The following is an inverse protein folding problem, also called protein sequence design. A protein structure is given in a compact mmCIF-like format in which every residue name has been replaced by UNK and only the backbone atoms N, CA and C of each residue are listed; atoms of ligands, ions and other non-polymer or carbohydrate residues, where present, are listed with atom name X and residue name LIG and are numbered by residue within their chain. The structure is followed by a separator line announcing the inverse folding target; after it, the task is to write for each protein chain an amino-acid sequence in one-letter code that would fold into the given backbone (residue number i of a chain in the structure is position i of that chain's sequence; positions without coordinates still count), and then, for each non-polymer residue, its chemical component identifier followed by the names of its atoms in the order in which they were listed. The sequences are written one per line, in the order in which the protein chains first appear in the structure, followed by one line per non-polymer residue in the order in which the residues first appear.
data_IF_380697830513
#
_entry.id   IF_380697830513
#
_cell.length_a   1.000
_cell.length_b   1.000
_cell.length_c   1.000
_cell.angle_alpha   90.00
_cell.angle_beta   90.00
_cell.angle_gamma   90.00
#
_symmetry.space_group_name_H-M   'P 1'
#
loop_
_entity.id
_entity.type
_entity.pdbx_description
1 polymer ?
#
# COMPACT_ATOMS: atom_id res chain seq x y z
N UNK A 1 -100.96 20.94 16.39
CA UNK A 1 -101.42 20.16 15.79
C UNK A 1 -99.97 18.70 15.47
N UNK A 2 -100.19 17.48 15.93
CA UNK A 2 -99.60 15.95 15.34
C UNK A 2 -98.23 16.05 14.91
N UNK A 3 -97.22 16.04 15.51
CA UNK A 3 -96.81 14.79 15.65
C UNK A 3 -95.40 14.19 14.52
N UNK A 4 -94.17 13.77 15.55
CA UNK A 4 -93.84 12.34 14.78
C UNK A 4 -92.15 11.92 14.97
N UNK A 5 -92.07 11.14 16.04
CA UNK A 5 -90.45 10.33 16.34
C UNK A 5 -89.82 10.13 15.63
N UNK A 6 -88.63 9.88 15.49
CA UNK A 6 -87.37 8.68 15.26
C UNK A 6 -86.38 9.21 15.56
N UNK A 7 -85.66 8.14 16.64
CA UNK A 7 -84.30 7.95 16.80
C UNK A 7 -84.46 6.37 16.26
N UNK A 8 -83.27 5.37 15.95
CA UNK A 8 -81.87 5.61 15.97
C UNK A 8 -80.57 5.35 14.91
N UNK A 9 -79.71 5.81 14.92
CA UNK A 9 -78.37 4.88 15.68
C UNK A 9 -77.06 5.25 15.49
N UNK A 10 -76.24 4.98 16.45
CA UNK A 10 -74.85 5.33 17.04
C UNK A 10 -73.97 4.27 16.26
N UNK A 11 -73.06 4.78 16.20
CA UNK A 11 -71.69 3.91 15.95
C UNK A 11 -70.45 4.93 16.06
N UNK A 12 -69.74 4.63 17.36
CA UNK A 12 -68.42 4.64 17.78
C UNK A 12 -67.45 4.06 16.14
N UNK A 13 -66.36 5.32 15.96
CA UNK A 13 -64.97 5.00 15.49
C UNK A 13 -64.22 5.68 16.26
N UNK A 14 -62.90 5.44 17.14
CA UNK A 14 -62.18 5.98 17.99
C UNK A 14 -60.79 6.64 16.87
N UNK A 15 -60.45 7.78 17.81
CA UNK A 15 -59.60 8.32 17.09
C UNK A 15 -58.87 7.94 18.09
N UNK A 16 -57.30 7.57 17.51
CA UNK A 16 -55.75 7.47 18.42
C UNK A 16 -54.73 7.36 17.17
N UNK A 17 -54.20 8.86 17.45
CA UNK A 17 -52.37 8.56 17.62
C UNK A 17 -51.96 7.91 16.25
N UNK A 18 -51.05 8.73 15.34
CA UNK A 18 -50.35 8.23 14.81
C UNK A 18 -49.13 8.84 15.96
N UNK A 19 -48.28 7.55 16.32
CA UNK A 19 -47.58 7.96 17.40
C UNK A 19 -45.84 7.85 16.64
N UNK A 20 -45.18 8.44 16.17
CA UNK A 20 -43.97 8.72 15.53
C UNK A 20 -42.77 8.07 16.37
N UNK A 21 -41.85 7.10 15.01
CA UNK A 21 -40.69 7.10 15.50
C UNK A 21 -40.29 5.32 16.47
N UNK A 22 -39.96 4.36 15.69
CA UNK A 22 -38.65 3.77 16.01
C UNK A 22 -37.83 3.42 14.94
N UNK A 23 -37.15 4.08 14.79
CA UNK A 23 -35.81 3.82 13.91
C UNK A 23 -34.97 2.57 14.36
N UNK A 24 -34.60 1.88 13.60
CA UNK A 24 -33.52 0.63 13.92
C UNK A 24 -33.21 -0.27 13.03
N UNK A 25 -32.62 -0.25 11.30
CA UNK A 25 -32.63 -0.90 10.36
C UNK A 25 -31.52 -1.49 11.06
N UNK A 26 -31.41 -3.14 11.34
CA UNK A 26 -30.39 -4.14 11.10
C UNK A 26 -29.85 -3.87 9.96
N UNK A 27 -29.11 -3.52 9.75
CA UNK A 27 -28.37 -3.52 8.54
C UNK A 27 -27.09 -4.76 9.26
N UNK A 28 -27.06 -6.06 8.62
CA UNK A 28 -25.93 -7.12 9.39
C UNK A 28 -25.02 -6.76 7.79
N UNK A 29 -23.75 -6.51 8.42
CA UNK A 29 -22.49 -5.53 7.71
C UNK A 29 -21.91 -7.01 8.00
N UNK A 30 -22.19 -8.32 7.21
CA UNK A 30 -20.93 -8.83 7.26
C UNK A 30 -19.64 -8.72 7.17
N UNK A 31 -18.69 -8.79 8.26
CA UNK A 31 -17.65 -8.85 8.33
C UNK A 31 -16.66 -9.99 7.92
N UNK A 32 -16.51 -10.01 6.41
CA UNK A 32 -15.90 -11.40 5.75
C UNK A 32 -14.57 -10.53 5.65
N UNK A 33 -13.29 -11.45 6.82
CA UNK A 33 -11.93 -11.33 6.60
C UNK A 33 -11.70 -11.72 5.56
N UNK A 34 -11.20 -11.00 4.64
CA UNK A 34 -10.61 -10.54 3.11
C UNK A 34 -9.36 -10.43 3.38
N UNK A 35 -9.09 -11.61 3.77
CA UNK A 35 -7.37 -11.46 3.69
C UNK A 35 -6.82 -11.61 2.63
N UNK A 36 -6.49 -10.04 1.98
CA UNK A 36 -5.85 -9.41 0.96
C UNK A 36 -4.73 -11.11 0.92
N UNK A 37 -4.35 -11.51 0.17
CA UNK A 37 -2.88 -12.14 -0.30
C UNK A 37 -2.19 -10.75 -0.09
N UNK A 38 -1.43 -10.42 0.72
CA UNK A 38 -0.43 -9.24 0.41
C UNK A 38 0.52 -9.58 -0.78
N UNK A 39 0.14 -9.04 -1.93
CA UNK A 39 1.40 -9.02 -2.87
C UNK A 39 2.48 -8.58 -2.07
N UNK A 40 3.33 -9.89 -2.38
CA UNK A 40 4.72 -9.87 -2.13
C UNK A 40 5.66 -9.23 -3.11
N UNK A 41 5.69 -7.87 -2.62
CA UNK A 41 6.35 -7.05 -3.49
C UNK A 41 8.00 -7.38 -3.85
N UNK A 42 8.11 -8.20 -4.77
CA UNK A 42 9.87 -8.56 -5.30
C UNK A 42 10.87 -7.99 -5.13
N UNK A 43 11.95 -7.70 -5.39
CA UNK A 43 12.73 -6.85 -5.19
C UNK A 43 13.34 -6.38 -3.31
N UNK A 44 13.80 -5.14 -2.88
CA UNK A 44 14.28 -4.40 -2.06
C UNK A 44 13.33 -4.11 -1.38
N UNK A 45 12.67 -3.96 -0.19
CA UNK A 45 11.91 -3.89 1.08
C UNK A 45 12.16 -2.56 1.75
N UNK A 46 11.04 -2.09 2.12
CA UNK A 46 10.69 -0.76 3.07
C UNK A 46 11.86 0.58 2.97
N UNK A 47 12.25 0.70 1.83
CA UNK A 47 12.77 1.46 1.24
C UNK A 47 12.27 3.09 1.31
N UNK A 48 13.30 4.25 2.14
CA UNK A 48 12.61 5.47 2.56
C UNK A 48 13.95 6.43 2.00
N UNK A 49 13.46 7.03 1.66
CA UNK A 49 14.29 8.37 0.77
C UNK A 49 15.21 9.32 2.21
N UNK A 50 15.99 9.08 2.30
CA UNK A 50 16.24 9.73 3.96
C UNK A 50 17.36 11.23 3.53
N UNK A 51 17.89 11.34 2.26
CA UNK A 51 18.28 12.41 1.76
C UNK A 51 18.54 12.38 0.23
N UNK A 52 18.32 13.93 0.12
CA UNK A 52 18.16 14.26 -1.48
C UNK A 52 17.09 14.27 -2.21
N UNK A 53 17.25 13.71 -3.23
CA UNK A 53 15.53 14.13 -4.18
C UNK A 53 15.97 12.66 -5.05
N UNK A 54 14.56 11.89 -4.66
CA UNK A 54 13.90 10.97 -5.65
C UNK A 54 13.14 10.13 -5.51
N UNK A 55 12.68 8.89 -6.39
CA UNK A 55 11.34 8.53 -6.14
C UNK A 55 12.01 6.93 -6.33
N UNK A 56 11.18 5.74 -5.52
CA UNK A 56 11.32 4.60 -5.39
C UNK A 56 9.97 4.28 -5.78
N UNK A 57 9.50 3.53 -7.33
CA UNK A 57 8.62 2.59 -7.89
C UNK A 57 9.13 1.48 -8.14
N UNK A 58 8.04 0.92 -8.32
CA UNK A 58 7.75 -0.84 -9.06
C UNK A 58 6.61 -0.44 -9.97
N UNK A 59 7.16 -0.57 -11.18
CA UNK A 59 6.99 -0.47 -12.77
C UNK A 59 6.21 -1.48 -13.04
N UNK A 60 6.69 -2.57 -12.41
CA UNK A 60 6.42 -3.96 -12.45
C UNK A 60 6.40 -4.94 -11.00
N UNK A 61 6.05 -6.47 -10.99
CA UNK A 61 6.49 -6.95 -9.84
C UNK A 61 7.81 -7.59 -9.95
N UNK A 62 8.35 -7.38 -10.88
CA UNK A 62 9.54 -7.53 -11.18
C UNK A 62 11.14 -6.90 -11.04
N UNK A 63 10.16 -5.09 -11.18
CA UNK A 63 11.22 -3.84 -11.54
C UNK A 63 11.12 -3.32 -10.56
N UNK A 64 12.14 -2.67 -9.33
CA UNK A 64 12.39 -1.52 -8.48
C UNK A 64 13.43 -0.70 -9.77
N UNK A 65 12.60 0.40 -9.58
CA UNK A 65 12.77 1.63 -10.47
C UNK A 65 13.10 2.87 -9.08
N UNK A 66 14.50 2.98 -9.02
CA UNK A 66 14.73 4.62 -8.00
C UNK A 66 15.00 5.23 -9.60
N UNK A 67 14.23 6.31 -9.25
CA UNK A 67 14.30 7.78 -9.95
C UNK A 67 15.02 8.77 -9.35
N UNK A 68 16.39 8.83 -9.34
CA UNK A 68 17.16 9.93 -8.68
C UNK A 68 17.11 11.31 -9.20
N UNK A 69 16.71 12.55 -8.52
CA UNK A 69 16.52 13.77 -9.17
C UNK A 69 17.73 14.85 -8.32
N UNK A 70 18.50 14.10 -7.03
CA UNK A 70 19.28 14.79 -6.49
C UNK A 70 20.93 14.53 -7.44
N UNK A 71 22.18 15.29 -6.99
CA UNK A 71 23.45 14.24 -7.30
C UNK A 71 24.07 13.54 -6.36
N UNK A 72 23.24 13.26 -5.50
CA UNK A 72 23.22 12.42 -3.99
C UNK A 72 21.84 12.27 -3.26
N UNK A 73 21.53 10.87 -3.34
CA UNK A 73 20.82 10.48 -2.97
C UNK A 73 21.01 9.33 -1.61
N UNK A 74 20.36 9.35 -0.68
CA UNK A 74 20.50 8.26 0.20
C UNK A 74 19.02 7.77 0.58
N UNK A 75 19.30 6.16 0.60
CA UNK A 75 18.32 5.24 0.72
C UNK A 75 18.32 4.91 1.86
N UNK A 76 16.99 4.65 3.18
CA UNK A 76 17.36 3.64 3.75
C UNK A 76 16.44 2.28 3.41
N UNK A 77 16.75 1.18 3.75
CA UNK A 77 15.89 -0.08 3.24
C UNK A 77 16.42 -0.78 4.85
N UNK A 78 14.67 -1.95 4.71
CA UNK A 78 14.41 -2.88 5.53
C UNK A 78 15.54 -4.16 5.34
N UNK A 79 15.20 -4.50 3.91
CA UNK A 79 15.91 -5.18 3.31
C UNK A 79 16.22 -5.02 1.80
N UNK A 80 17.54 -5.17 1.24
CA UNK A 80 17.88 -5.10 -0.24
C UNK A 80 18.87 -6.32 -0.81
N UNK A 81 17.40 -7.43 -0.62
CA UNK A 81 17.77 -8.61 -1.95
C UNK A 81 17.26 -8.35 -3.30
N UNK A 82 18.12 -9.30 -4.51
CA UNK A 82 17.40 -9.25 -5.94
C UNK A 82 17.54 -10.47 -6.40
N UNK A 83 16.39 -10.95 -6.48
CA UNK A 83 16.29 -12.21 -6.76
C UNK A 83 16.51 -12.54 -8.27
N UNK A 84 16.80 -13.76 -8.78
CA UNK A 84 17.29 -13.81 -9.98
C UNK A 84 16.36 -13.32 -11.64
N UNK A 85 15.21 -13.20 -11.55
CA UNK A 85 14.58 -12.91 -12.34
C UNK A 85 14.41 -11.16 -12.12
N UNK A 86 14.64 -10.60 -10.76
CA UNK A 86 14.21 -9.02 -10.70
C UNK A 86 15.34 -8.32 -11.38
N UNK A 87 15.14 -7.10 -11.42
CA UNK A 87 15.76 -5.58 -11.39
C UNK A 87 15.25 -4.68 -10.39
N UNK A 88 16.62 -4.09 -10.16
CA UNK A 88 16.63 -2.87 -9.55
C UNK A 88 17.39 -2.00 -10.38
N UNK A 89 17.03 -0.94 -11.10
CA UNK A 89 17.43 0.01 -12.21
C UNK A 89 17.55 1.41 -11.16
N UNK A 90 18.47 1.84 -11.18
CA UNK A 90 18.62 3.59 -10.62
C UNK A 90 19.11 4.47 -12.05
N UNK A 91 18.15 5.08 -12.07
CA UNK A 91 18.08 6.77 -13.53
C UNK A 91 18.65 7.64 -12.36
N UNK A 92 19.51 8.31 -12.62
CA UNK A 92 20.39 9.35 -12.05
C UNK A 92 20.90 10.17 -12.86
N UNK A 93 20.98 11.38 -12.52
CA UNK A 93 21.06 12.88 -13.51
C UNK A 93 22.03 12.64 -14.18
N UNK A 94 23.34 11.85 -14.18
CA UNK A 94 24.33 12.21 -14.96
C UNK A 94 25.29 10.77 -14.44
N UNK A 95 26.37 10.64 -14.80
CA UNK A 95 27.36 9.74 -14.64
C UNK A 95 28.57 9.80 -13.05
N UNK A 96 28.57 10.49 -12.90
CA UNK A 96 28.77 11.17 -11.79
C UNK A 96 28.39 11.34 -10.32
N UNK A 97 26.60 11.54 -10.62
CA UNK A 97 25.51 11.18 -9.59
C UNK A 97 25.66 10.09 -8.87
N UNK A 98 25.39 9.80 -7.80
CA UNK A 98 25.92 8.81 -6.51
C UNK A 98 24.56 8.34 -5.70
N UNK A 99 24.15 7.34 -5.47
CA UNK A 99 23.29 6.60 -4.39
C UNK A 99 23.61 6.01 -3.53
N UNK A 100 23.40 6.24 -2.18
CA UNK A 100 24.05 5.17 -1.34
C UNK A 100 22.95 4.43 -0.56
N UNK A 101 22.91 3.25 -0.51
CA UNK A 101 21.55 2.29 0.04
C UNK A 101 22.12 1.92 1.13
N UNK A 102 21.31 1.50 2.41
CA UNK A 102 22.03 1.68 3.53
C UNK A 102 20.54 0.56 3.71
N UNK A 103 21.39 -0.52 4.70
CA UNK A 103 20.12 -1.40 5.05
C UNK A 103 20.27 -1.94 6.36
N UNK A 104 18.79 -2.16 7.03
CA UNK A 104 19.14 -2.41 8.86
C UNK A 104 18.63 -3.45 9.51
N UNK A 105 18.07 -4.42 8.59
CA UNK A 105 17.62 -5.92 8.83
C UNK A 105 19.28 -6.75 9.55
N UNK A 106 18.82 -7.88 10.04
CA UNK A 106 20.39 -8.57 10.33
C UNK A 106 20.57 -9.60 9.23
N UNK A 107 19.96 -9.22 7.93
CA UNK A 107 20.31 -10.45 6.81
C UNK A 107 21.59 -9.87 6.32
N UNK A 108 22.22 -10.45 5.50
CA UNK A 108 23.29 -9.98 4.20
C UNK A 108 22.04 -9.60 2.94
N UNK A 109 22.79 -8.96 2.27
CA UNK A 109 22.03 -8.72 1.20
C UNK A 109 22.46 -9.64 0.26
N UNK A 110 21.29 -10.69 0.22
CA UNK A 110 21.66 -11.32 -1.65
C UNK A 110 21.28 -10.64 -3.04
N UNK A 111 22.54 -10.96 -3.93
CA UNK A 111 22.31 -9.83 -5.07
C UNK A 111 22.17 -11.32 -6.19
N UNK A 112 21.10 -11.96 -6.88
CA UNK A 112 20.73 -12.99 -7.76
C UNK A 112 20.62 -12.20 -9.15
N UNK A 113 20.27 -11.25 -9.48
CA UNK A 113 19.20 -10.67 -10.12
C UNK A 113 20.47 -9.69 -10.72
N UNK A 114 19.87 -8.40 -11.40
CA UNK A 114 20.23 -7.01 -12.36
C UNK A 114 20.05 -6.10 -11.06
N UNK A 115 21.50 -5.52 -10.88
CA UNK A 115 21.03 -3.81 -10.69
C UNK A 115 21.88 -3.26 -11.71
N UNK A 116 20.99 -1.77 -12.60
CA UNK A 116 21.64 -1.30 -13.50
C UNK A 116 21.92 0.12 -13.39
N UNK A 117 23.01 0.57 -13.38
CA UNK A 117 22.65 2.33 -13.27
C UNK A 117 23.48 2.72 -14.14
N UNK A 118 23.45 4.07 -14.26
CA UNK A 118 23.44 5.51 -15.27
C UNK A 118 25.09 6.25 -14.29
N UNK A 119 24.90 5.97 -13.25
CA UNK A 119 25.66 6.79 -12.04
C UNK A 119 26.39 5.73 -11.39
N UNK A 120 26.82 6.45 -9.87
CA UNK A 120 27.24 5.01 -8.91
C UNK A 120 26.40 4.72 -8.31
N UNK A 121 26.25 3.49 -7.76
CA UNK A 121 25.39 2.55 -6.26
C UNK A 121 26.59 2.23 -5.70
N UNK A 122 26.32 2.57 -4.27
CA UNK A 122 26.59 2.18 -2.99
C UNK A 122 25.75 1.07 -2.22
N UNK A 123 26.15 0.22 -1.65
CA UNK A 123 25.38 -0.79 -0.91
C UNK A 123 26.00 -0.70 0.13
N UNK A 124 25.51 -0.48 1.74
CA UNK A 124 25.90 -0.45 2.50
C UNK A 124 25.46 -1.63 3.32
N UNK A 125 25.40 -2.64 3.78
CA UNK A 125 24.93 -3.87 4.71
C UNK A 125 25.95 -4.61 5.75
N UNK A 126 25.66 -3.97 6.90
CA UNK A 126 26.84 -4.31 7.97
C UNK A 126 26.73 -6.31 7.96
N UNK A 127 25.32 -6.48 7.67
CA UNK A 127 25.50 -8.20 7.77
C UNK A 127 26.17 -9.14 6.34
N UNK A 128 26.87 -7.88 5.69
CA UNK A 128 27.34 -8.33 4.21
C UNK A 128 26.78 -8.10 3.13
N UNK A 129 27.18 -8.08 1.42
CA UNK A 129 26.44 -8.18 0.67
C UNK A 129 27.54 -9.59 -0.04
N UNK A 130 26.77 -10.31 -0.67
CA UNK A 130 26.58 -11.71 -1.48
C UNK A 130 26.05 -11.23 -2.89
N UNK A 131 26.69 -11.55 -3.85
CA UNK A 131 26.59 -11.59 -5.41
C UNK A 131 26.73 -12.88 -5.67
N UNK A 132 25.43 -14.19 -5.93
CA UNK A 132 25.23 -14.92 -6.47
C UNK A 132 25.17 -15.02 -8.12
N UNK A 133 25.03 -16.88 -8.18
CA UNK A 133 25.31 -17.10 -9.28
C UNK A 133 24.33 -16.27 -10.64
N UNK A 134 24.76 -15.67 -11.36
CA UNK A 134 23.85 -14.93 -12.59
C UNK A 134 23.86 -13.40 -12.27
N UNK A 135 24.07 -13.01 -11.17
CA UNK A 135 24.20 -11.82 -10.82
C UNK A 135 24.76 -10.36 -11.74
N UNK A 136 24.60 -9.73 -12.41
CA UNK A 136 24.77 -8.57 -12.92
C UNK A 136 25.03 -7.25 -12.10
N UNK A 137 25.40 -6.44 -12.11
CA UNK A 137 26.01 -4.98 -11.90
C UNK A 137 26.47 -4.12 -12.55
#
# INVERSE_FOLDING_TARGET
MLSNSSRPHARRGRPALARAACVTAIVALLLSPFGYPGMALAGPTGGQVVAGSGTIQRPSADTTLIQQQSQSLSIDWTGFDVAGHELVKFQQPSSSSAVLNRVFNELPSQIYGRIQANGQVFIMNPNGVVFGPGARV
#
